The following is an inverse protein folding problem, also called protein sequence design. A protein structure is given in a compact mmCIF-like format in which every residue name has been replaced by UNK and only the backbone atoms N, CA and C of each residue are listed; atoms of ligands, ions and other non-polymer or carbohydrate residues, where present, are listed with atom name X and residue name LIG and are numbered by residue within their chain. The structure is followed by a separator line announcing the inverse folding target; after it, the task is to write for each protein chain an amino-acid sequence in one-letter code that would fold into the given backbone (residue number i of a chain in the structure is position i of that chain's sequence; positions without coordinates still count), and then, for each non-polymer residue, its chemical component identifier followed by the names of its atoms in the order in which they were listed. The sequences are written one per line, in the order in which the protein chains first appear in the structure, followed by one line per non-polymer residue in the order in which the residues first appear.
data_IF_089523119881
#
_entry.id   IF_089523119881
#
_cell.length_a   1.000
_cell.length_b   1.000
_cell.length_c   1.000
_cell.angle_alpha   90.00
_cell.angle_beta   90.00
_cell.angle_gamma   90.00
#
_symmetry.space_group_name_H-M   'P 1'
#
loop_
_entity.id
_entity.type
_entity.pdbx_description
1 polymer ?
#
# COMPACT_ATOMS: atom_id res chain seq x y z
N UNK A 1 -12.79 22.34 7.34
CA UNK A 1 -11.75 22.19 6.49
C UNK A 1 -10.07 20.92 6.96
N UNK A 2 -10.38 21.58 8.10
CA UNK A 2 -9.29 20.76 8.66
C UNK A 2 -9.00 19.28 8.59
N UNK A 3 -10.06 18.63 8.46
CA UNK A 3 -10.37 16.91 7.90
C UNK A 3 -10.54 16.64 6.71
N UNK A 4 -10.42 17.65 5.76
CA UNK A 4 -10.16 17.59 4.13
C UNK A 4 -8.90 17.40 4.13
N UNK A 5 -8.22 18.60 4.46
CA UNK A 5 -6.70 18.42 4.62
C UNK A 5 -5.87 17.36 5.00
N UNK A 6 -6.30 16.53 6.27
CA UNK A 6 -5.78 15.66 7.06
C UNK A 6 -6.28 14.76 6.05
N UNK A 7 -7.76 14.35 5.61
CA UNK A 7 -7.47 12.85 4.63
C UNK A 7 -6.49 13.05 3.24
N UNK A 8 -6.17 14.42 2.84
CA UNK A 8 -5.63 14.51 1.56
C UNK A 8 -4.30 14.37 2.08
N UNK A 9 -3.27 14.56 2.86
CA UNK A 9 -1.91 14.57 3.29
C UNK A 9 -2.18 12.80 3.71
N UNK A 10 -3.27 12.02 4.16
CA UNK A 10 -2.90 10.25 4.17
C UNK A 10 -2.72 10.05 3.09
N UNK A 11 -3.91 10.35 2.18
CA UNK A 11 -3.83 10.29 0.80
C UNK A 11 -2.27 10.17 -0.05
N UNK A 12 -2.16 11.51 0.15
CA UNK A 12 -0.63 11.55 -0.53
C UNK A 12 0.60 10.13 0.36
N UNK A 13 0.40 10.32 1.68
CA UNK A 13 0.97 9.15 2.44
C UNK A 13 1.09 7.99 1.86
N UNK A 14 -0.45 7.08 0.91
CA UNK A 14 -0.73 6.08 0.31
C UNK A 14 0.08 6.15 -0.64
N UNK A 15 0.43 7.13 -1.08
CA UNK A 15 1.05 6.89 -2.69
C UNK A 15 2.54 6.87 -2.32
N UNK A 16 3.35 7.91 -1.33
CA UNK A 16 4.56 8.19 -0.99
C UNK A 16 5.17 6.30 -0.19
N UNK A 17 4.24 5.71 0.49
CA UNK A 17 4.90 4.30 1.09
C UNK A 17 4.49 3.14 0.27
N UNK A 18 3.59 3.56 -1.13
CA UNK A 18 3.37 2.58 -2.08
C UNK A 18 4.83 2.77 -2.48
N UNK A 19 5.49 3.56 -3.43
CA UNK A 19 6.54 3.99 -4.12
C UNK A 19 7.78 3.31 -3.33
N UNK A 20 7.75 3.96 -2.05
CA UNK A 20 9.46 3.39 -1.18
C UNK A 20 8.54 2.00 -0.53
N UNK A 21 7.73 1.09 -0.73
CA UNK A 21 7.76 0.04 -0.57
C UNK A 21 7.98 -0.61 -2.04
N UNK A 22 7.94 -0.04 -2.73
CA UNK A 22 7.63 -1.10 -4.17
C UNK A 22 9.37 -1.51 -4.37
N UNK A 23 10.44 -0.06 -3.92
CA UNK A 23 11.70 -0.06 -4.60
C UNK A 23 12.14 -1.00 -3.68
N UNK A 24 11.48 -1.00 -2.08
CA UNK A 24 12.33 -1.86 -0.92
C UNK A 24 12.05 -3.43 -1.21
N UNK A 25 11.08 -3.58 -2.24
CA UNK A 25 10.71 -4.87 -2.34
C UNK A 25 11.70 -6.28 -2.50
N UNK A 26 12.94 -5.87 -3.42
CA UNK A 26 14.18 -6.68 -3.56
C UNK A 26 14.86 -6.47 -2.50
N UNK A 27 14.00 -6.35 -0.98
CA UNK A 27 15.20 -6.36 0.03
C UNK A 27 15.89 -8.15 0.07
N UNK A 28 17.01 -7.53 0.84
CA UNK A 28 17.57 -9.72 1.06
C UNK A 28 17.81 -10.00 2.69
N UNK A 29 17.14 -10.60 3.29
CA UNK A 29 18.06 -11.32 4.34
C UNK A 29 18.94 -12.32 4.33
N UNK A 30 20.07 -11.58 3.95
CA UNK A 30 21.42 -12.29 3.55
C UNK A 30 21.38 -12.49 2.16
N UNK A 31 21.39 -13.67 1.36
CA UNK A 31 21.30 -14.09 -0.06
C UNK A 31 20.10 -14.23 -0.06
N UNK A 32 18.86 -14.54 0.04
CA UNK A 32 17.53 -14.91 0.45
C UNK A 32 16.99 -13.85 0.22
N UNK A 33 16.04 -13.64 -1.00
CA UNK A 33 15.00 -12.32 -1.32
C UNK A 33 14.25 -12.20 -0.23
N UNK A 34 13.49 -11.43 0.36
CA UNK A 34 12.60 -11.48 1.51
C UNK A 34 11.48 -10.19 1.11
N UNK A 35 10.04 -10.28 1.19
CA UNK A 35 10.07 -9.07 0.63
C UNK A 35 9.85 -8.10 1.98
N UNK A 36 10.39 -7.47 3.25
CA UNK A 36 9.93 -7.34 4.23
C UNK A 36 9.29 -6.26 3.98
N UNK A 37 9.74 -5.02 3.20
CA UNK A 37 8.63 -4.10 2.40
C UNK A 37 7.18 -4.38 2.63
N UNK A 38 6.64 -5.58 1.96
CA UNK A 38 4.99 -5.64 1.84
C UNK A 38 4.50 -5.77 3.34
N UNK A 39 5.27 -6.48 3.94
CA UNK A 39 4.85 -6.52 5.74
C UNK A 39 4.72 -5.24 5.91
N UNK A 40 6.07 -4.38 5.84
CA UNK A 40 5.67 -3.10 6.79
C UNK A 40 4.53 -2.48 5.88
N UNK A 41 4.22 -2.02 4.50
CA UNK A 41 3.21 -2.10 3.77
C UNK A 41 1.46 -2.02 4.10
N UNK A 42 1.53 -3.26 5.13
CA UNK A 42 0.47 -3.89 5.32
C UNK A 42 0.58 -3.26 6.97
N UNK A 43 1.14 -3.08 7.60
CA UNK A 43 1.08 -2.22 9.08
C UNK A 43 0.95 -0.49 8.98
N UNK A 44 1.59 -0.30 7.77
CA UNK A 44 1.68 0.96 7.71
C UNK A 44 0.02 2.04 7.22
N UNK A 45 -0.34 0.78 6.03
CA UNK A 45 -1.72 1.15 5.15
C UNK A 45 -2.70 1.24 6.22
N UNK A 46 -2.66 -0.15 6.86
CA UNK A 46 -3.26 -0.37 8.18
C UNK A 46 -3.89 1.13 9.40
N UNK A 47 -2.46 1.50 9.68
CA UNK A 47 -2.23 2.67 10.68
C UNK A 47 -2.76 4.03 9.97
N UNK A 48 -2.38 4.23 8.11
CA UNK A 48 -3.05 5.41 7.65
C UNK A 48 -4.53 5.08 7.44
N UNK A 49 -5.45 3.64 7.44
CA UNK A 49 -6.61 3.99 6.98
C UNK A 49 -6.96 4.14 8.27
N UNK A 50 -6.63 3.45 9.11
CA UNK A 50 -7.05 3.29 10.63
C UNK A 50 -6.87 5.11 10.85
N UNK A 51 -5.83 5.91 10.93
CA UNK A 51 -5.98 7.57 11.35
C UNK A 51 -7.19 8.17 10.26
N UNK A 52 -7.37 7.53 9.32
CA UNK A 52 -8.56 8.19 8.55
C UNK A 52 -9.84 8.37 9.22
N UNK A 53 -9.96 6.95 9.93
CA UNK A 53 -11.27 6.78 10.17
C UNK A 53 -11.37 7.86 11.04
N UNK A 54 -11.12 8.20 11.87
CA UNK A 54 -11.21 9.74 12.66
C UNK A 54 -11.57 11.03 12.19
N UNK A 55 -11.14 10.92 10.80
CA UNK A 55 -11.87 12.19 10.44
C UNK A 55 -13.41 12.27 9.38
N UNK A 56 -13.50 11.00 9.20
CA UNK A 56 -14.99 10.71 8.37
C UNK A 56 -15.71 9.54 8.70
N UNK A 57 -17.19 9.35 8.73
CA UNK A 57 -17.74 8.05 8.76
C UNK A 57 -18.09 7.31 7.88
N UNK A 58 -17.38 7.94 6.40
CA UNK A 58 -17.40 7.20 5.40
C UNK A 58 -16.46 6.16 5.08
N UNK A 59 -17.11 5.16 5.05
CA UNK A 59 -16.20 3.92 4.81
C UNK A 59 -15.10 4.44 3.68
N UNK A 60 -15.96 4.26 2.81
CA UNK A 60 -15.21 4.94 1.26
C UNK A 60 -14.44 5.95 1.73
N UNK A 61 -14.48 6.94 2.22
CA UNK A 61 -13.43 8.28 2.42
C UNK A 61 -12.20 7.88 3.47
N UNK A 62 -12.63 6.99 4.53
CA UNK A 62 -11.65 6.44 5.10
C UNK A 62 -10.86 5.91 4.37
N UNK A 63 -11.10 4.77 3.37
CA UNK A 63 -10.16 4.00 2.79
C UNK A 63 -9.32 4.39 1.98
N UNK A 64 -9.21 6.06 1.56
CA UNK A 64 -8.63 7.07 0.92
C UNK A 64 -7.17 6.62 0.51
N UNK A 65 -6.59 6.59 1.74
CA UNK A 65 -4.69 6.09 1.54
C UNK A 65 -4.51 4.73 0.89
N UNK A 66 -5.68 3.78 1.00
CA UNK A 66 -5.60 2.49 0.62
C UNK A 66 -5.90 2.74 -1.23
N UNK A 67 -6.57 3.34 -1.56
CA UNK A 67 -7.53 3.67 -2.59
C UNK A 67 -6.09 4.48 -3.47
N UNK A 68 -5.47 5.27 -3.29
CA UNK A 68 -4.15 5.93 -3.43
C UNK A 68 -2.78 5.17 -3.52
N UNK A 69 -2.58 4.08 -2.43
CA UNK A 69 -1.79 3.29 -3.11
C UNK A 69 -2.05 2.30 -3.97
N UNK A 70 -2.84 1.90 -4.13
CA UNK A 70 -3.23 0.77 -4.57
C UNK A 70 -3.62 0.93 -6.37
N UNK A 71 -3.55 2.31 -6.39
CA UNK A 71 -3.61 2.80 -7.73
C UNK A 71 -2.11 3.21 -7.92
N UNK A 72 -1.13 3.88 -6.96
CA UNK A 72 -0.10 3.79 -7.49
C UNK A 72 1.04 2.33 -7.49
N UNK A 73 0.49 1.25 -6.72
CA UNK A 73 0.74 0.16 -7.25
C UNK A 73 0.72 -0.54 -8.59
N UNK A 74 -0.74 -0.11 -9.04
CA UNK A 74 -0.91 -0.62 -10.68
C UNK A 74 -0.35 0.33 -11.27
N UNK A 75 0.02 1.37 -11.60
CA UNK A 75 0.28 2.39 -12.02
C UNK A 75 2.49 1.59 -12.41
N UNK A 76 2.84 1.33 -11.28
CA UNK A 76 4.08 1.00 -11.34
C UNK A 76 4.19 -0.72 -11.39
N UNK A 77 3.22 -1.33 -11.71
CA UNK A 77 2.83 -2.62 -12.36
C UNK A 77 2.83 -3.05 -13.53
N UNK A 78 2.62 -1.32 -14.75
CA UNK A 78 2.47 -1.32 -15.52
C UNK A 78 4.05 -0.80 -16.24
N UNK A 79 5.04 -1.50 -17.08
CA UNK A 79 6.53 -1.26 -16.86
C UNK A 79 6.60 0.56 -17.78
N UNK A 80 7.98 1.26 -17.02
CA UNK A 80 8.21 1.99 -17.70
C UNK A 80 8.84 2.29 -18.76
N UNK A 81 9.37 3.54 -19.14
CA UNK A 81 10.09 3.85 -20.67
C UNK A 81 11.25 2.60 -20.52
N UNK A 82 11.78 2.28 -21.69
CA UNK A 82 12.49 1.20 -22.08
C UNK A 82 12.24 -0.13 -21.37
N UNK A 83 10.78 -0.44 -21.21
CA UNK A 83 10.74 -1.93 -20.88
C UNK A 83 10.56 -2.34 -19.10
N UNK A 84 11.39 -1.08 -18.82
CA UNK A 84 11.64 -1.24 -17.33
C UNK A 84 10.69 -1.57 -16.17
N UNK A 85 10.49 -2.63 -15.64
CA UNK A 85 9.81 -3.44 -14.82
C UNK A 85 9.69 -3.17 -13.08
N UNK A 86 9.39 -2.35 -12.13
CA UNK A 86 9.59 -2.18 -11.02
C UNK A 86 9.53 -4.36 -10.42
N UNK A 87 8.49 -4.44 -10.78
CA UNK A 87 7.83 -5.70 -10.00
C UNK A 87 8.77 -6.88 -10.70
N UNK A 88 10.12 -7.17 -11.33
CA UNK A 88 10.34 -8.32 -12.33
C UNK A 88 11.50 -9.25 -11.40
N UNK A 89 11.29 -9.38 -10.28
CA UNK A 89 12.53 -10.22 -9.75
C UNK A 89 12.45 -11.51 -10.28
N UNK A 90 13.70 -12.22 -9.92
CA UNK A 90 13.39 -13.63 -10.13
C UNK A 90 12.76 -14.24 -9.30
N UNK A 91 12.34 -15.46 -9.45
CA UNK A 91 11.63 -17.21 -8.16
C UNK A 91 10.27 -16.19 -7.74
N UNK A 92 10.33 -15.86 -6.21
CA UNK A 92 8.97 -15.16 -5.88
C UNK A 92 8.70 -14.28 -6.23
N UNK A 93 9.39 -12.85 -6.29
CA UNK A 93 9.83 -11.85 -6.96
C UNK A 93 9.04 -11.43 -8.32
N UNK A 94 8.85 -13.02 -8.87
CA UNK A 94 7.99 -12.60 -10.06
C UNK A 94 6.38 -12.57 -9.70
N UNK A 95 5.94 -12.49 -8.51
CA UNK A 95 4.75 -12.21 -7.82
C UNK A 95 4.73 -10.88 -7.05
N UNK A 96 6.24 -10.33 -7.23
CA UNK A 96 5.96 -9.12 -6.58
C UNK A 96 4.98 -8.24 -6.67
N UNK A 97 4.60 -8.22 -7.08
CA UNK A 97 3.13 -6.85 -7.13
C UNK A 97 2.12 -7.60 -6.72
N UNK A 98 1.74 -8.65 -6.98
CA UNK A 98 0.77 -9.80 -6.26
C UNK A 98 1.02 -9.73 -4.61
N UNK A 99 2.05 -10.02 -4.36
CA UNK A 99 2.70 -10.17 -2.83
C UNK A 99 2.29 -8.68 -2.58
N UNK A 100 2.55 -7.92 -2.58
CA UNK A 100 2.92 -6.57 -2.52
C UNK A 100 1.46 -5.95 -2.10
N UNK A 101 0.32 -6.43 -3.28
CA UNK A 101 -0.98 -6.00 -3.09
C UNK A 101 -1.69 -6.41 -1.82
N UNK A 102 -1.40 -8.20 -1.99
CA UNK A 102 -2.02 -9.15 -0.78
C UNK A 102 -1.75 -8.48 0.45
N UNK A 103 -0.17 -8.23 0.48
CA UNK A 103 0.37 -7.80 2.01
C UNK A 103 -0.03 -6.50 2.40
N UNK A 104 -0.44 -5.46 1.78
CA UNK A 104 -0.70 -4.10 1.69
C UNK A 104 -1.67 -3.96 1.79
N UNK A 105 -2.32 -4.68 0.82
CA UNK A 105 -4.28 -4.37 1.04
C UNK A 105 -5.13 -4.99 2.26
N UNK A 106 -4.71 -6.49 2.58
CA UNK A 106 -5.42 -6.92 3.13
C UNK A 106 -5.60 -6.50 4.51
N UNK A 107 -4.59 -6.35 4.94
CA UNK A 107 -4.97 -5.58 7.33
C UNK A 107 -6.06 -4.57 6.79
N UNK A 108 -5.41 -3.91 6.42
CA UNK A 108 -6.61 -2.44 6.31
C UNK A 108 -7.82 -2.96 5.70
N UNK A 109 -8.03 -3.75 4.96
CA UNK A 109 -9.58 -3.59 4.20
C UNK A 109 -10.02 -4.95 5.82
N UNK A 110 -9.59 -5.73 5.64
CA UNK A 110 -10.28 -6.46 7.25
C UNK A 110 -10.62 -5.64 8.11
N UNK A 111 -9.41 -4.59 8.54
CA UNK A 111 -9.85 -3.26 9.82
C UNK A 111 -11.02 -3.00 9.59
N UNK A 112 -10.72 -1.95 8.24
CA UNK A 112 -12.18 -1.42 8.10
C UNK A 112 -13.71 -1.91 8.00
N UNK A 113 -13.52 -3.27 7.43
CA UNK A 113 -14.90 -3.77 7.20
C UNK A 113 -15.07 -4.20 8.69
N UNK A 114 -14.45 -4.93 9.79
CA UNK A 114 -14.59 -4.85 11.02
C UNK A 114 -15.02 -3.56 11.70
N UNK A 115 -14.40 -2.49 11.32
CA UNK A 115 -14.99 -1.07 12.16
C UNK A 115 -16.69 -1.01 11.59
N UNK A 116 -16.76 -1.06 10.35
CA UNK A 116 -18.28 -0.61 9.98
C UNK A 116 -19.44 -1.30 9.93
N UNK A 117 -18.84 -2.61 10.39
CA UNK A 117 -20.08 -3.87 10.78
C UNK A 117 -20.32 -3.55 12.04
N UNK A 118 -20.18 -3.04 12.63
CA UNK A 118 -20.61 -2.68 14.27
C UNK A 118 -21.41 -1.43 14.21
#
# INVERSE_FOLDING_TARGET
MLGRIVLALLAVDGVISAVVGALLLPSYIGSIPFPVSALAAGALNTALVWAATYWTDSMRIAALPLWTWLATVVVMTFGGPGSDLIFAGPGLMAYGSLIFIAAGALPPAAMLRRHYRR
#
